data_IF_303281201067
#
_entry.id   IF_303281201067
#
_cell.length_a   1.000
_cell.length_b   1.000
_cell.length_c   1.000
_cell.angle_alpha   90.00
_cell.angle_beta   90.00
_cell.angle_gamma   90.00
#
_symmetry.space_group_name_H-M   'P 1'
#
loop_
_entity.id
_entity.type
_entity.pdbx_description
1 polymer ?
#
# COMPACT_ATOMS: atom_id res chain seq x y z
N UNK A 1 -6.81 -35.44 -17.72
CA UNK A 1 -6.53 -33.74 -17.53
C UNK A 1 -7.85 -33.50 -16.92
N UNK A 2 -7.83 -32.62 -15.48
CA UNK A 2 -8.54 -32.45 -14.40
C UNK A 2 -8.88 -30.70 -14.51
N UNK A 3 -10.17 -30.63 -15.02
CA UNK A 3 -10.56 -29.06 -15.21
C UNK A 3 -11.15 -28.44 -13.59
N UNK A 4 -10.51 -28.16 -13.05
CA UNK A 4 -10.95 -27.47 -11.34
C UNK A 4 -11.41 -26.36 -11.79
N UNK A 5 -12.76 -26.24 -11.93
CA UNK A 5 -13.90 -24.85 -11.97
C UNK A 5 -13.92 -24.52 -10.07
N UNK A 6 -13.59 -23.53 -9.58
CA UNK A 6 -13.68 -22.78 -8.86
C UNK A 6 -15.18 -21.41 -8.91
N UNK A 7 -16.04 -22.06 -8.43
CA UNK A 7 -17.42 -21.08 -8.37
C UNK A 7 -17.82 -20.53 -6.89
N UNK A 8 -17.01 -19.39 -6.85
CA UNK A 8 -17.28 -18.15 -5.63
C UNK A 8 -18.75 -18.31 -5.37
N UNK A 9 -19.28 -18.68 -4.21
CA UNK A 9 -20.81 -18.68 -3.77
C UNK A 9 -20.84 -17.41 -2.93
N UNK A 10 -21.43 -16.09 -2.95
CA UNK A 10 -21.58 -14.79 -2.59
C UNK A 10 -23.11 -14.99 -1.90
N UNK A 11 -22.65 -15.32 -0.63
CA UNK A 11 -24.16 -15.03 0.03
C UNK A 11 -24.27 -13.74 0.38
N UNK A 12 -25.49 -13.19 -0.24
CA UNK A 12 -25.69 -11.74 -0.07
C UNK A 12 -27.47 -12.13 0.39
N UNK A 13 -26.97 -11.76 1.90
CA UNK A 13 -28.35 -11.79 2.55
C UNK A 13 -29.34 -10.56 2.41
N UNK A 14 -30.51 -10.62 2.69
CA UNK A 14 -31.00 -9.22 1.94
C UNK A 14 -31.33 -8.21 3.19
N UNK A 15 -30.13 -8.63 3.81
CA UNK A 15 -29.75 -7.22 4.72
C UNK A 15 -28.05 -6.94 4.83
N UNK A 16 -27.65 -7.19 4.06
CA UNK A 16 -26.19 -6.88 3.18
C UNK A 16 -26.44 -5.47 2.71
N UNK A 17 -26.19 -4.44 3.73
CA UNK A 17 -26.09 -3.06 3.68
C UNK A 17 -24.70 -2.53 2.42
N UNK A 18 -24.40 -2.20 1.26
CA UNK A 18 -23.22 -1.89 1.19
C UNK A 18 -22.49 -0.78 2.37
N UNK A 19 -21.07 -1.33 2.16
CA UNK A 19 -20.13 -0.73 3.16
C UNK A 19 -19.90 0.73 3.56
N UNK A 20 -20.29 0.91 4.05
CA UNK A 20 -20.12 2.68 4.09
C UNK A 20 -18.95 3.06 3.90
N UNK A 21 -18.69 4.35 2.59
CA UNK A 21 -17.45 4.19 2.13
C UNK A 21 -17.05 5.88 2.26
N UNK A 22 -15.95 5.97 3.14
CA UNK A 22 -15.64 7.41 3.70
C UNK A 22 -14.03 7.56 2.66
N UNK A 23 -13.91 8.67 1.77
CA UNK A 23 -13.13 9.00 0.81
C UNK A 23 -11.86 9.93 1.58
N UNK A 24 -10.90 9.95 1.75
CA UNK A 24 -10.16 11.22 2.53
C UNK A 24 -9.39 11.31 1.48
N UNK A 25 -9.44 12.45 1.53
CA UNK A 25 -8.32 13.45 0.19
C UNK A 25 -6.74 13.44 0.85
N UNK A 26 -5.97 13.06 -0.33
CA UNK A 26 -4.36 13.68 -0.15
C UNK A 26 -4.49 14.69 1.23
N UNK A 27 -3.52 14.75 1.86
CA UNK A 27 -3.43 15.75 3.19
C UNK A 27 -4.36 15.94 4.44
N UNK A 28 -5.12 15.53 4.02
CA UNK A 28 -6.58 15.14 4.80
C UNK A 28 -5.85 13.93 6.47
N UNK A 29 -6.33 13.95 7.01
CA UNK A 29 -6.38 13.12 8.36
C UNK A 29 -7.03 12.15 8.44
N UNK A 30 -6.50 10.50 8.26
CA UNK A 30 -7.94 9.38 8.47
C UNK A 30 -7.56 8.73 10.08
N UNK A 31 -8.55 8.93 10.73
CA UNK A 31 -8.70 8.67 12.11
C UNK A 31 -9.18 6.75 11.84
N UNK A 32 -8.16 5.68 12.39
CA UNK A 32 -8.24 4.73 12.69
C UNK A 32 -7.98 3.51 13.71
N UNK A 33 -8.71 2.92 14.12
CA UNK A 33 -8.39 2.82 15.60
C UNK A 33 -7.40 3.35 16.54
N UNK A 34 -7.67 4.41 16.71
CA UNK A 34 -6.96 5.36 17.45
C UNK A 34 -5.62 5.97 17.48
N UNK A 35 -5.30 5.61 16.16
CA UNK A 35 -4.44 6.28 15.44
C UNK A 35 -5.08 7.77 14.54
N UNK A 36 -4.42 8.73 13.84
CA UNK A 36 -4.44 9.26 12.47
C UNK A 36 -3.22 9.02 11.70
N UNK A 37 -3.41 8.78 10.50
CA UNK A 37 -2.55 8.41 9.26
C UNK A 37 -2.83 10.00 8.81
N UNK A 38 -2.10 10.34 7.76
CA UNK A 38 -1.91 11.49 6.93
C UNK A 38 -0.98 11.12 6.27
N UNK A 39 -0.77 11.12 4.98
CA UNK A 39 0.19 11.07 3.89
C UNK A 39 0.94 11.74 3.64
N UNK A 40 2.06 11.80 3.81
CA UNK A 40 3.57 12.78 3.91
C UNK A 40 4.45 13.19 3.04
N UNK A 41 4.34 11.79 2.47
CA UNK A 41 4.54 12.03 0.80
C UNK A 41 4.53 10.44 0.14
N UNK A 42 4.84 10.34 -0.90
CA UNK A 42 4.57 8.87 -2.10
C UNK A 42 5.40 9.10 -3.56
N UNK A 43 6.36 8.19 -3.89
CA UNK A 43 7.11 7.87 -4.32
C UNK A 43 6.58 6.89 -5.13
N UNK A 44 6.76 6.50 -6.68
CA UNK A 44 6.55 5.74 -7.39
C UNK A 44 8.31 5.37 -7.94
N UNK A 45 8.44 4.28 -7.74
CA UNK A 45 9.79 4.18 -8.38
C UNK A 45 10.37 3.01 -9.68
N UNK A 46 10.83 2.99 -10.22
CA UNK A 46 11.50 1.90 -11.30
C UNK A 46 11.88 0.64 -10.48
N UNK A 47 11.31 -0.24 -9.98
CA UNK A 47 11.94 -1.23 -8.98
C UNK A 47 13.29 -1.66 -8.75
N UNK A 48 14.16 -1.86 -9.93
CA UNK A 48 15.86 -2.15 -9.71
C UNK A 48 16.21 -0.81 -9.12
N UNK A 49 15.82 -0.01 -9.65
CA UNK A 49 16.51 1.40 -9.27
C UNK A 49 16.52 1.83 -7.53
N UNK A 50 15.16 1.63 -7.28
CA UNK A 50 15.27 1.80 -5.51
C UNK A 50 16.00 0.86 -5.22
N UNK A 51 16.43 -0.14 -5.52
CA UNK A 51 17.91 -1.14 -4.56
C UNK A 51 19.14 -0.59 -5.25
N UNK A 52 18.94 -0.07 -6.28
CA UNK A 52 20.34 0.76 -6.80
C UNK A 52 20.77 1.98 -6.09
N UNK A 53 19.36 2.94 -5.71
CA UNK A 53 19.73 3.96 -4.78
C UNK A 53 19.67 3.65 -3.22
N UNK A 54 19.40 2.38 -3.01
CA UNK A 54 19.13 1.85 -1.35
C UNK A 54 20.02 0.45 -1.37
N UNK A 55 20.85 0.47 -1.25
CA UNK A 55 21.95 -0.88 -1.66
C UNK A 55 22.14 -1.41 -0.11
N UNK A 56 21.49 -1.03 1.41
CA UNK A 56 21.11 -1.50 2.07
C UNK A 56 19.85 -2.66 1.84
N UNK A 57 18.89 -2.51 1.12
CA UNK A 57 17.72 -3.57 0.90
C UNK A 57 17.96 -4.00 -0.37
N UNK A 58 19.68 -4.69 -0.75
CA UNK A 58 19.49 -5.26 -2.18
C UNK A 58 19.27 -6.49 -1.69
N UNK A 59 19.33 -7.06 -0.50
CA UNK A 59 18.71 -8.49 -0.08
C UNK A 59 17.12 -8.88 -0.34
N UNK A 60 16.81 -7.65 -0.19
CA UNK A 60 14.99 -7.69 -0.46
C UNK A 60 14.56 -7.75 -2.20
N UNK A 61 15.62 -7.62 -2.64
CA UNK A 61 15.11 -8.02 -4.25
C UNK A 61 14.93 -8.92 -5.13
N UNK A 62 13.63 -9.52 -5.72
CA UNK A 62 13.21 -10.47 -6.31
C UNK A 62 14.04 -10.64 -7.37
N UNK A 63 15.33 -11.03 -7.55
CA UNK A 63 15.75 -11.31 -8.81
C UNK A 63 14.64 -11.76 -10.55
N UNK A 64 13.61 -11.80 -10.20
CA UNK A 64 12.60 -12.13 -11.14
C UNK A 64 11.77 -10.49 -11.14
N UNK A 65 11.82 -9.70 -10.33
CA UNK A 65 10.76 -8.91 -10.70
C UNK A 65 12.21 -7.51 -11.22
N UNK A 66 11.51 -6.99 -12.00
CA UNK A 66 12.47 -5.85 -13.31
C UNK A 66 11.25 -4.81 -13.25
N UNK A 67 12.10 -3.66 -13.58
CA UNK A 67 11.24 -2.34 -13.78
C UNK A 67 10.31 -2.59 -14.85
N UNK A 68 10.95 -3.69 -16.17
CA UNK A 68 9.69 -3.99 -16.78
C UNK A 68 8.26 -4.40 -16.68
N UNK A 69 8.29 -4.76 -15.52
CA UNK A 69 7.30 -5.74 -15.24
C UNK A 69 6.58 -5.79 -13.42
N UNK A 70 7.23 -4.79 -13.12
CA UNK A 70 7.15 -4.41 -11.28
C UNK A 70 7.62 -2.72 -11.30
N UNK A 71 6.62 -2.21 -10.58
CA UNK A 71 6.60 -0.73 -10.40
C UNK A 71 6.88 -0.62 -8.22
N UNK A 72 7.58 0.19 -7.65
CA UNK A 72 7.43 -0.11 -6.16
C UNK A 72 6.91 1.51 -6.02
N UNK A 73 6.18 1.43 -5.29
CA UNK A 73 5.20 2.89 -4.28
C UNK A 73 5.63 2.57 -3.52
N UNK A 74 6.34 3.52 -2.74
CA UNK A 74 6.36 3.67 -1.35
C UNK A 74 6.29 5.13 -0.88
N UNK A 75 5.31 4.56 0.09
CA UNK A 75 4.20 5.80 0.65
C UNK A 75 4.87 5.71 2.08
N UNK A 76 5.12 7.12 2.74
CA UNK A 76 5.30 8.02 3.96
C UNK A 76 4.03 8.30 4.55
N UNK A 77 3.72 7.75 5.59
CA UNK A 77 2.64 8.59 6.37
C UNK A 77 2.94 9.13 8.20
N UNK A 78 2.56 10.34 8.12
CA UNK A 78 2.70 10.45 9.66
C UNK A 78 1.49 9.65 10.36
N UNK A 79 2.15 9.31 11.56
CA UNK A 79 1.26 8.32 12.15
C UNK A 79 1.01 8.89 13.43
N UNK A 80 -0.50 9.73 14.26
CA UNK A 80 -0.52 10.68 15.27
C UNK A 80 -1.56 9.39 16.11
N UNK A 81 -0.59 9.18 17.57
CA UNK A 81 -1.43 8.90 18.45
C UNK A 81 -2.41 9.74 19.30
N UNK A 82 -4.09 8.83 19.07
CA UNK A 82 -5.01 10.01 19.87
C UNK A 82 -5.62 9.59 20.71
N UNK A 83 -5.22 7.95 21.00
CA UNK A 83 -5.85 7.45 22.26
C UNK A 83 -5.10 6.80 22.80
N UNK A 84 -5.02 6.31 24.65
CA UNK A 84 -4.07 5.53 25.17
C UNK A 84 -4.26 4.11 24.32
N UNK A 85 -5.09 3.39 23.85
CA UNK A 85 -5.26 2.16 23.11
C UNK A 85 -5.37 1.95 21.90
N UNK A 86 -4.10 2.01 20.86
CA UNK A 86 -4.61 1.78 19.72
C UNK A 86 -4.07 0.67 19.38
N UNK A 87 -3.81 0.38 17.35
CA UNK A 87 -3.84 -0.70 16.68
C UNK A 87 -2.89 -0.34 15.56
N UNK A 88 -1.85 -0.02 15.19
CA UNK A 88 -1.12 -0.14 14.22
C UNK A 88 -1.34 -1.02 12.96
N UNK A 89 -1.89 -0.72 11.71
CA UNK A 89 -2.28 -2.01 10.81
C UNK A 89 -0.77 -1.41 9.82
N UNK A 90 0.00 -2.62 10.27
CA UNK A 90 1.25 -2.26 9.63
C UNK A 90 1.28 -2.93 8.16
N UNK A 91 0.36 -3.53 7.52
CA UNK A 91 0.35 -3.82 6.21
C UNK A 91 -1.06 -3.25 5.48
N UNK A 92 -1.78 -2.52 5.49
CA UNK A 92 -2.87 -1.63 5.12
C UNK A 92 -2.79 -2.37 3.61
N UNK A 93 -3.84 -2.47 3.15
CA UNK A 93 -4.38 -3.05 1.85
C UNK A 93 -4.39 -1.65 0.91
N UNK A 94 -3.98 -1.00 -0.53
CA UNK A 94 -4.10 -0.66 -1.34
C UNK A 94 -4.98 -1.24 -2.29
N UNK A 95 -6.19 -0.38 -2.76
CA UNK A 95 -7.46 -0.10 -3.54
C UNK A 95 -6.73 -0.05 -4.67
N UNK A 96 -6.38 -0.94 -5.63
CA UNK A 96 -6.51 -0.78 -7.07
C UNK A 96 -6.08 -2.60 -7.29
N UNK A 97 -6.51 -2.92 -8.00
CA UNK A 97 -7.35 -4.20 -8.77
C UNK A 97 -6.42 -5.92 -8.74
N UNK A 98 -6.80 -6.34 -7.53
CA UNK A 98 -6.14 -7.76 -7.18
C UNK A 98 -4.97 -7.55 -6.52
N UNK A 99 -4.86 -8.30 -5.51
CA UNK A 99 -3.72 -8.68 -4.66
C UNK A 99 -2.14 -7.92 -4.66
N UNK A 100 -2.13 -6.99 -3.98
CA UNK A 100 -0.82 -6.07 -3.32
C UNK A 100 -0.56 -7.18 -1.89
N UNK A 101 0.35 -7.48 -1.90
CA UNK A 101 1.20 -7.80 -0.58
C UNK A 101 1.71 -9.53 -0.68
N UNK A 102 2.77 -9.47 -0.92
CA UNK A 102 3.45 -9.79 0.01
C UNK A 102 4.63 -9.40 0.00
N UNK A 103 4.85 -8.16 0.87
CA UNK A 103 6.43 -7.56 1.11
C UNK A 103 6.64 -8.19 1.97
N UNK A 104 8.14 -8.70 1.90
CA UNK A 104 8.63 -9.41 3.20
C UNK A 104 8.90 -8.31 4.54
N UNK A 105 8.05 -9.63 5.37
CA UNK A 105 7.82 -8.66 6.74
C UNK A 105 9.47 -8.12 7.47
N UNK A 106 10.57 -8.43 6.98
CA UNK A 106 11.88 -8.41 7.00
C UNK A 106 11.93 -6.83 7.20
N UNK A 107 11.49 -7.28 5.29
CA UNK A 107 12.13 -5.76 4.46
C UNK A 107 11.00 -4.45 5.15
N UNK A 108 9.66 -4.56 5.81
CA UNK A 108 9.16 -3.87 6.28
C UNK A 108 9.40 -3.31 8.14
N UNK A 109 10.15 -4.62 8.35
CA UNK A 109 10.91 -4.08 9.77
C UNK A 109 12.36 -3.46 9.85
N UNK A 110 12.99 -3.62 8.73
CA UNK A 110 14.32 -2.43 8.58
C UNK A 110 13.77 -1.39 7.32
N UNK A 111 13.04 -1.19 6.94
CA UNK A 111 12.43 0.06 6.75
C UNK A 111 11.42 0.98 7.87
N UNK A 112 11.40 0.36 8.86
CA UNK A 112 10.66 0.93 10.07
C UNK A 112 11.42 0.42 11.67
N UNK A 113 12.14 0.96 11.24
CA UNK A 113 13.67 0.39 12.54
C UNK A 113 12.67 0.97 13.56
N UNK A 114 12.11 1.51 14.12
CA UNK A 114 11.84 2.01 15.29
C UNK A 114 10.58 1.38 15.32
N UNK A 115 10.03 0.92 14.72
CA UNK A 115 8.91 -0.33 15.03
C UNK A 115 9.26 -1.43 15.93
N UNK A 116 10.22 -2.25 15.11
CA UNK A 116 10.56 -3.20 15.48
C UNK A 116 11.55 -2.68 16.83
N UNK A 117 12.12 -2.14 17.10
CA UNK A 117 13.08 -1.50 18.56
C UNK A 117 12.46 -0.80 19.65
N UNK A 118 11.08 -0.66 19.53
CA UNK A 118 9.57 -0.50 20.21
C UNK A 118 9.78 1.31 20.55
N UNK A 119 11.07 1.94 19.52
CA UNK A 119 11.12 3.85 20.09
C UNK A 119 10.23 4.70 19.31
N UNK A 120 8.91 3.41 18.37
CA UNK A 120 7.96 4.44 17.16
C UNK A 120 7.37 5.73 18.54
N UNK A 121 6.92 6.73 18.05
CA UNK A 121 6.36 7.84 19.30
C UNK A 121 5.40 8.39 17.90
N UNK A 122 4.62 8.90 18.65
CA UNK A 122 3.09 9.94 17.85
C UNK A 122 4.15 10.87 17.04
N UNK A 123 3.87 10.97 15.98
CA UNK A 123 4.26 12.13 14.65
C UNK A 123 5.50 11.44 14.04
N UNK A 124 6.03 10.01 14.02
CA UNK A 124 7.17 9.29 13.73
C UNK A 124 6.30 8.88 12.13
N UNK A 125 7.14 9.21 10.59
CA UNK A 125 6.88 8.36 9.73
C UNK A 125 6.92 7.14 9.71
N UNK A 126 5.69 6.45 9.22
CA UNK A 126 5.54 4.66 8.74
C UNK A 126 5.94 4.94 7.41
N UNK A 127 6.80 3.96 6.60
CA UNK A 127 6.74 3.72 5.62
C UNK A 127 6.00 2.92 5.12
N UNK A 128 5.41 2.38 4.41
CA UNK A 128 4.71 1.43 3.65
C UNK A 128 5.14 1.01 1.79
N UNK A 129 5.81 0.04 1.59
CA UNK A 129 6.07 0.00 0.49
C UNK A 129 4.72 -0.90 -0.42
N UNK A 130 4.44 -0.69 -1.66
CA UNK A 130 3.69 -1.87 -2.63
C UNK A 130 4.27 -2.38 -3.81
N UNK A 131 4.23 -2.68 -3.70
CA UNK A 131 4.74 -3.73 -5.19
C UNK A 131 4.05 -3.64 -6.63
N UNK A 132 3.42 -3.00 -7.79
CA UNK A 132 2.77 -3.02 -8.66
C UNK A 132 3.12 -4.18 -9.53
N UNK A 133 2.66 -4.78 -9.68
CA UNK A 133 2.91 -6.61 -10.90
C UNK A 133 1.86 -6.00 -12.42
N UNK A 134 2.89 -5.76 -13.25
CA UNK A 134 2.32 -5.63 -14.56
C UNK A 134 1.64 -6.55 -14.91
N UNK A 135 1.32 -8.05 -14.10
CA UNK A 135 1.06 -9.21 -14.99
C UNK A 135 -0.44 -8.90 -14.06
N UNK A 136 -0.47 -8.29 -13.29
CA UNK A 136 -2.53 -7.81 -12.76
C UNK A 136 -3.20 -7.00 -13.21
N UNK A 137 -2.53 -6.43 -14.30
CA UNK A 137 -2.73 -4.97 -14.85
C UNK A 137 -3.27 -5.16 -16.28
N UNK A 138 -3.83 -4.59 -17.14
CA UNK A 138 -4.41 -4.30 -18.59
C UNK A 138 -3.21 -3.37 -19.26
N UNK A 139 -2.77 -3.90 -20.80
CA UNK A 139 -1.58 -2.68 -21.06
C UNK A 139 -2.14 -1.09 -20.57
N UNK A 140 -3.44 -0.55 -20.78
CA UNK A 140 -4.00 0.58 -20.48
C UNK A 140 -3.72 0.66 -19.33
N UNK A 141 -4.03 -0.18 -17.94
CA UNK A 141 -4.08 0.10 -16.73
C UNK A 141 -2.45 0.31 -16.36
N UNK A 142 -1.63 -0.62 -17.26
CA UNK A 142 -0.23 -0.50 -16.48
C UNK A 142 0.53 0.93 -17.26
N UNK A 143 0.30 1.27 -18.40
CA UNK A 143 0.40 2.61 -18.88
C UNK A 143 -0.13 3.97 -18.19
N UNK A 144 -1.13 3.65 -17.51
CA UNK A 144 -1.15 4.75 -16.41
C UNK A 144 -0.07 4.42 -15.43
N UNK A 145 0.20 3.26 -15.45
CA UNK A 145 1.41 3.62 -13.73
C UNK A 145 2.79 4.11 -14.65
N UNK A 146 3.13 3.47 -15.68
CA UNK A 146 4.35 3.93 -15.97
C UNK A 146 4.26 5.24 -16.46
N UNK A 147 2.90 6.00 -16.64
CA UNK A 147 2.39 7.46 -16.87
C UNK A 147 2.30 7.99 -15.62
N UNK A 148 1.91 7.72 -14.23
CA UNK A 148 2.00 8.32 -13.42
C UNK A 148 0.31 8.86 -13.13
N UNK A 149 -0.68 8.20 -13.72
CA UNK A 149 -2.38 8.68 -14.06
C UNK A 149 -2.84 7.81 -13.31
N UNK A 150 -2.30 7.02 -12.32
CA UNK A 150 -2.97 6.59 -11.06
C UNK A 150 -3.68 6.81 -9.93
N UNK A 151 -4.54 7.21 -9.17
CA UNK A 151 -4.88 7.76 -7.95
C UNK A 151 -5.40 6.14 -7.69
N UNK A 152 -3.61 6.02 -6.23
CA UNK A 152 -4.36 4.88 -5.13
C UNK A 152 -5.02 4.99 -3.90
N UNK A 153 -5.59 4.30 -3.44
CA UNK A 153 -6.29 4.43 -1.96
C UNK A 153 -5.44 3.38 -1.31
N UNK A 154 -5.03 3.70 0.20
CA UNK A 154 -4.73 3.13 0.72
C UNK A 154 -6.23 2.94 1.85
N UNK A 155 -6.30 1.36 2.01
CA UNK A 155 -7.53 1.04 2.71
C UNK A 155 -7.53 1.07 4.08
N UNK A 156 -8.41 1.39 5.38
CA UNK A 156 -8.15 0.93 6.89
C UNK A 156 -9.81 0.89 6.82
N UNK A 157 -9.98 -0.63 7.47
CA UNK A 157 -11.30 -1.20 7.55
C UNK A 157 -11.42 -2.16 6.97
N UNK A 158 -12.59 -3.07 7.12
CA UNK A 158 -13.77 -3.73 6.65
C UNK A 158 -15.27 -3.71 6.78
N UNK A 159 -15.74 -4.59 6.07
CA UNK A 159 -17.21 -4.54 6.37
C UNK A 159 -18.06 -4.36 7.83
N UNK A 160 -18.91 -2.90 8.27
CA UNK A 160 -19.44 -2.45 7.08
C UNK A 160 -18.97 -0.78 6.84
N UNK A 161 -17.81 -0.65 7.37
CA UNK A 161 -16.66 0.93 7.43
C UNK A 161 -15.56 0.39 6.31
N UNK A 162 -15.15 1.17 5.22
CA UNK A 162 -14.14 0.94 4.52
C UNK A 162 -13.91 2.47 4.45
N UNK A 163 -12.82 2.94 4.83
CA UNK A 163 -12.04 4.18 5.41
C UNK A 163 -11.03 4.19 3.98
N UNK A 164 -10.59 5.51 3.04
CA UNK A 164 -10.11 5.04 1.78
C UNK A 164 -9.33 6.31 1.80
N UNK A 165 -7.88 6.39 2.14
CA UNK A 165 -6.87 7.53 2.07
C UNK A 165 -6.56 7.50 0.55
N UNK A 166 -6.65 8.95 -0.35
CA UNK A 166 -6.37 9.37 -1.77
C UNK A 166 -4.76 9.05 -1.25
N UNK A 167 -4.12 8.70 -2.50
CA UNK A 167 -2.55 9.13 -2.34
C UNK A 167 -2.29 9.43 -4.12
N UNK A 168 -2.21 11.08 -4.39
CA UNK A 168 -2.88 11.55 -5.61
C UNK A 168 -1.71 12.40 -6.21
N UNK A 169 -0.68 12.97 -4.95
CA UNK A 169 0.36 13.31 -5.43
C UNK A 169 1.77 12.66 -5.23
N UNK A 170 2.10 11.55 -6.55
CA UNK A 170 3.31 10.64 -6.54
C UNK A 170 3.79 11.26 -7.31
N UNK A 171 5.41 11.37 -6.33
CA UNK A 171 6.91 11.64 -7.60
C UNK A 171 7.46 10.29 -7.88
N UNK A 172 7.71 10.41 -9.22
CA UNK A 172 8.54 9.83 -9.97
C UNK A 172 9.84 9.23 -9.75
N UNK A 173 10.65 8.75 -9.16
CA UNK A 173 11.81 8.22 -8.97
C UNK A 173 12.69 7.12 -10.13
N UNK A 174 14.16 7.33 -10.06
CA UNK A 174 14.22 6.03 -11.61
C UNK A 174 14.43 6.38 -12.79
N UNK A 175 14.91 5.65 -13.67
CA UNK A 175 15.27 5.62 -14.98
C UNK A 175 14.36 5.15 -15.66
N UNK A 176 13.14 6.18 -16.66
CA UNK A 176 12.33 5.63 -17.38
C UNK A 176 12.57 4.88 -18.45
#
# INVERSE_FOLDING_TARGET
MFLIIGARICYVTAHARLPEQNVIAQGENLTYRGLTYQIKDAVLWNYEDYFKEHPEYQSYQESQLTGENTKLLMVAYTVEKIQDQNVLETMPSIQYFHVFNQFDPFFFSDLNPSLSDGTFVSGDTLYIPYEIYKANLTKEQWEQVENNQVIYEMVLGTYPVKNRLQITDIEMEGEQ
#
